data_IF_987368852595
#
_entry.id   IF_987368852595
#
_cell.length_a   1.000
_cell.length_b   1.000
_cell.length_c   1.000
_cell.angle_alpha   90.00
_cell.angle_beta   90.00
_cell.angle_gamma   90.00
#
_symmetry.space_group_name_H-M   'P 1'
#
loop_
_entity.id
_entity.type
_entity.pdbx_description
1 polymer ?
#
# COMPACT_ATOMS: atom_id res chain seq x y z
N UNK A 1 55.20 -46.34 18.39
CA UNK A 1 54.07 -46.03 18.12
C UNK A 1 54.41 -44.38 18.71
N UNK A 2 53.78 -43.79 17.11
CA UNK A 2 53.77 -42.68 17.47
C UNK A 2 53.15 -42.15 15.96
N UNK A 3 51.62 -41.31 16.10
CA UNK A 3 51.13 -41.22 15.75
C UNK A 3 50.69 -39.77 15.07
N UNK A 4 51.16 -39.28 13.86
CA UNK A 4 51.18 -38.54 13.27
C UNK A 4 49.70 -38.44 12.64
N UNK A 5 49.00 -37.25 13.38
CA UNK A 5 47.28 -37.17 12.59
C UNK A 5 47.65 -35.76 11.44
N UNK A 6 48.02 -36.29 10.25
CA UNK A 6 47.39 -35.12 9.35
C UNK A 6 46.21 -35.34 9.02
N UNK A 7 45.80 -33.73 9.18
CA UNK A 7 44.64 -33.59 8.66
C UNK A 7 44.66 -33.12 7.39
N UNK A 8 44.02 -33.89 6.16
CA UNK A 8 43.28 -33.44 4.99
C UNK A 8 42.54 -32.07 5.04
N UNK A 9 43.12 -31.11 4.49
CA UNK A 9 42.35 -29.72 3.57
C UNK A 9 41.63 -30.46 2.86
N UNK A 10 40.56 -30.64 2.99
CA UNK A 10 39.68 -30.96 1.46
C UNK A 10 39.32 -28.74 0.81
N UNK A 11 39.58 -28.93 -0.01
CA UNK A 11 39.64 -27.36 -0.81
C UNK A 11 38.23 -27.93 -1.22
N UNK A 12 36.80 -27.13 -0.70
CA UNK A 12 35.93 -26.92 -1.56
C UNK A 12 35.84 -26.05 -2.47
N UNK A 13 36.40 -25.72 -3.77
CA UNK A 13 35.82 -24.77 -4.29
C UNK A 13 33.85 -25.12 -4.33
N UNK A 14 33.43 -23.46 -3.89
CA UNK A 14 32.03 -23.68 -4.39
C UNK A 14 31.97 -22.75 -5.31
N UNK A 15 31.20 -23.48 -6.57
CA UNK A 15 30.81 -22.81 -7.81
C UNK A 15 29.37 -21.86 -7.04
N UNK A 16 29.53 -20.64 -7.21
CA UNK A 16 28.69 -19.89 -7.17
C UNK A 16 27.82 -20.07 -8.57
N UNK A 17 26.48 -20.63 -8.48
CA UNK A 17 25.84 -20.47 -9.58
C UNK A 17 25.32 -19.35 -9.06
N UNK A 18 24.82 -18.13 -9.67
CA UNK A 18 24.38 -17.06 -9.88
C UNK A 18 22.90 -17.36 -9.56
N UNK A 19 22.01 -17.87 -8.52
CA UNK A 19 20.78 -17.68 -8.28
C UNK A 19 20.62 -16.37 -7.77
N UNK A 20 20.04 -15.17 -8.19
CA UNK A 20 19.43 -13.71 -8.09
C UNK A 20 18.50 -14.01 -6.81
N UNK A 21 18.85 -14.39 -5.61
CA UNK A 21 18.10 -14.59 -4.24
C UNK A 21 18.85 -14.39 -3.19
N UNK A 22 17.50 -13.10 -2.87
CA UNK A 22 17.49 -12.69 -2.01
C UNK A 22 18.84 -12.97 -0.73
N UNK A 23 19.93 -12.25 0.15
CA UNK A 23 20.35 -12.21 1.34
C UNK A 23 19.51 -11.24 1.93
N UNK A 24 18.89 -11.32 3.22
CA UNK A 24 18.79 -10.19 3.71
C UNK A 24 19.96 -9.98 4.88
N UNK A 25 20.28 -8.79 4.18
CA UNK A 25 20.64 -7.79 4.49
C UNK A 25 20.18 -6.59 5.71
N UNK A 26 20.79 -7.47 6.85
CA UNK A 26 20.03 -6.61 8.11
C UNK A 26 21.54 -5.75 8.40
N UNK A 27 20.96 -4.32 7.65
CA UNK A 27 22.26 -3.02 7.91
C UNK A 27 22.02 -2.02 7.06
N UNK A 28 21.62 -2.61 5.43
CA UNK A 28 21.56 -1.33 4.25
C UNK A 28 20.55 -0.61 5.03
N UNK A 29 20.06 0.75 4.90
CA UNK A 29 19.52 1.49 5.13
C UNK A 29 17.98 0.40 3.96
N UNK A 30 16.55 0.14 4.35
CA UNK A 30 16.10 -0.34 2.91
C UNK A 30 15.43 0.95 1.96
N UNK A 31 16.23 1.60 0.85
CA UNK A 31 15.15 2.18 0.40
C UNK A 31 14.32 2.24 -0.52
N UNK A 32 13.35 3.86 -1.23
CA UNK A 32 12.47 3.39 -1.69
C UNK A 32 12.66 2.84 -2.97
N UNK A 33 11.60 2.10 -3.48
CA UNK A 33 12.00 1.38 -4.89
C UNK A 33 10.26 1.07 -6.19
N UNK A 34 10.64 1.26 -7.17
CA UNK A 34 9.87 0.49 -7.93
C UNK A 34 10.01 0.21 -8.97
N UNK A 35 9.31 -1.01 -8.97
CA UNK A 35 9.22 -2.01 -10.42
C UNK A 35 8.43 -2.18 -10.92
N UNK A 36 8.61 -1.95 -12.43
CA UNK A 36 7.21 -1.97 -13.20
C UNK A 36 6.65 -3.52 -13.20
N UNK A 37 5.70 -3.47 -13.52
CA UNK A 37 4.51 -5.02 -13.12
C UNK A 37 3.51 -4.86 -14.53
N UNK A 38 3.32 -6.05 -14.96
CA UNK A 38 2.52 -6.32 -16.01
C UNK A 38 1.14 -6.82 -15.29
N UNK A 39 0.08 -6.04 -15.27
CA UNK A 39 -1.19 -6.79 -14.69
C UNK A 39 -2.14 -6.80 -15.94
N UNK A 40 -1.83 -6.31 -16.33
CA UNK A 40 -3.29 -6.67 -17.70
C UNK A 40 -4.03 -7.54 -18.55
N UNK A 41 -3.28 -8.90 -17.83
CA UNK A 41 -3.54 -9.66 -17.86
C UNK A 41 -5.13 -10.14 -17.07
N UNK A 42 -4.67 -9.75 -15.62
CA UNK A 42 -5.69 -10.05 -14.40
C UNK A 42 -6.87 -9.10 -14.46
N UNK A 43 -6.53 -7.57 -15.13
CA UNK A 43 -7.27 -6.03 -15.56
C UNK A 43 -8.29 -6.81 -16.59
N UNK A 44 -7.53 -7.39 -17.81
CA UNK A 44 -8.49 -7.60 -18.81
C UNK A 44 -9.49 -8.76 -18.42
N UNK A 45 -9.16 -9.86 -17.74
CA UNK A 45 -9.87 -10.89 -17.23
C UNK A 45 -11.34 -10.01 -16.55
N UNK A 46 -11.12 -8.74 -15.86
CA UNK A 46 -11.92 -8.31 -15.04
C UNK A 46 -13.35 -7.55 -15.97
N UNK A 47 -12.05 -6.81 -17.15
CA UNK A 47 -12.95 -6.34 -18.34
C UNK A 47 -13.39 -6.89 -19.15
N UNK A 48 -13.35 -8.40 -19.50
CA UNK A 48 -14.46 -8.91 -20.46
C UNK A 48 -15.37 -9.50 -19.48
N UNK A 49 -15.74 -9.72 -18.13
CA UNK A 49 -16.75 -9.69 -17.84
C UNK A 49 -17.94 -8.66 -18.12
N UNK A 50 -17.31 -7.13 -17.99
CA UNK A 50 -18.22 -6.53 -18.61
C UNK A 50 -18.25 -5.83 -20.46
N UNK A 51 -17.79 -6.53 -20.91
CA UNK A 51 -17.72 -6.88 -21.90
C UNK A 51 -17.04 -5.69 -22.50
N UNK A 52 -16.24 -4.64 -22.17
CA UNK A 52 -14.84 -3.87 -22.49
C UNK A 52 -13.90 -4.31 -23.18
N UNK A 53 -12.86 -3.38 -23.74
CA UNK A 53 -12.01 -3.84 -24.89
C UNK A 53 -10.91 -3.69 -23.91
N UNK A 54 -10.35 -5.01 -24.03
CA UNK A 54 -9.01 -5.13 -23.05
C UNK A 54 -7.82 -4.14 -22.98
N UNK A 55 -7.15 -3.82 -22.39
CA UNK A 55 -6.15 -2.82 -22.00
C UNK A 55 -5.01 -3.43 -22.66
N UNK A 56 -4.03 -2.35 -23.42
CA UNK A 56 -2.78 -3.15 -23.96
C UNK A 56 -1.33 -2.33 -22.78
N UNK A 57 -0.36 -2.85 -22.83
CA UNK A 57 0.28 -2.15 -22.06
C UNK A 57 1.52 -1.44 -23.15
N UNK A 58 1.43 -0.18 -22.02
CA UNK A 58 2.44 1.02 -22.38
C UNK A 58 3.15 1.10 -21.25
N UNK A 59 4.36 1.80 -21.29
CA UNK A 59 5.07 2.05 -20.35
C UNK A 59 5.74 3.72 -20.57
N UNK A 60 4.76 4.27 -19.32
CA UNK A 60 5.01 5.43 -19.22
C UNK A 60 5.20 6.15 -17.60
N UNK A 61 5.05 5.55 -17.05
CA UNK A 61 5.69 5.96 -15.34
C UNK A 61 7.59 5.65 -15.36
N UNK A 62 7.44 7.11 -15.27
CA UNK A 62 9.26 7.19 -15.42
C UNK A 62 10.17 6.10 -14.05
N UNK A 63 10.41 4.45 -14.31
CA UNK A 63 10.72 3.61 -14.01
C UNK A 63 11.76 3.19 -14.70
N UNK A 64 12.74 2.29 -14.53
CA UNK A 64 14.16 1.99 -14.75
C UNK A 64 13.91 0.75 -16.03
N UNK A 65 12.78 0.86 -16.75
CA UNK A 65 12.33 -0.02 -18.24
C UNK A 65 12.34 0.88 -19.08
N UNK A 66 12.67 2.26 -18.76
CA UNK A 66 12.45 3.27 -19.95
C UNK A 66 14.47 3.80 -20.17
N UNK A 67 14.66 3.27 -21.14
CA UNK A 67 16.63 4.17 -21.90
C UNK A 67 16.70 5.21 -21.39
N UNK A 68 15.08 6.02 -21.96
CA UNK A 68 15.02 7.71 -22.00
C UNK A 68 14.92 8.33 -20.96
N UNK A 69 14.43 7.40 -19.57
CA UNK A 69 14.50 8.06 -18.22
C UNK A 69 15.86 7.87 -17.56
N UNK A 70 15.79 9.29 -16.97
CA UNK A 70 16.95 9.83 -16.66
C UNK A 70 17.06 9.15 -14.84
N UNK A 71 18.10 8.74 -14.42
CA UNK A 71 18.35 8.19 -13.25
C UNK A 71 17.78 9.19 -11.71
N UNK A 72 17.89 10.39 -11.99
CA UNK A 72 17.13 11.43 -11.06
C UNK A 72 15.77 11.44 -11.59
N UNK A 73 15.51 11.55 -12.87
CA UNK A 73 13.78 11.90 -12.55
C UNK A 73 13.29 10.22 -12.11
N UNK A 74 13.75 9.41 -12.25
CA UNK A 74 13.03 8.37 -11.45
C UNK A 74 13.07 8.15 -9.97
N UNK A 75 14.68 8.49 -9.65
CA UNK A 75 14.53 8.54 -7.77
C UNK A 75 13.65 9.77 -7.17
N UNK A 76 13.91 10.41 -8.22
CA UNK A 76 12.50 11.97 -7.48
C UNK A 76 11.00 11.23 -7.77
N UNK A 77 10.83 10.69 -8.88
CA UNK A 77 9.69 9.63 -8.62
C UNK A 77 9.02 9.24 -7.88
N UNK A 78 9.92 8.43 -7.55
CA UNK A 78 9.65 6.85 -6.50
C UNK A 78 9.95 7.42 -5.34
N UNK A 79 10.37 8.37 -5.07
CA UNK A 79 10.16 9.29 -3.68
C UNK A 79 9.10 10.02 -3.43
N UNK A 80 8.41 10.91 -4.55
CA UNK A 80 7.63 11.33 -4.63
C UNK A 80 6.26 10.46 -3.79
N UNK A 81 6.23 9.15 -4.76
CA UNK A 81 5.28 8.08 -5.26
C UNK A 81 5.28 7.56 -3.35
N UNK A 82 6.72 7.10 -3.01
CA UNK A 82 6.60 6.78 -1.60
C UNK A 82 6.07 7.93 -0.01
N UNK A 83 6.54 9.43 -0.45
CA UNK A 83 5.91 9.95 0.40
C UNK A 83 4.33 10.38 0.29
N UNK A 84 3.86 9.99 -0.86
CA UNK A 84 2.54 10.31 -1.12
C UNK A 84 1.93 9.00 -0.17
N UNK A 85 2.27 7.81 -0.92
CA UNK A 85 1.94 6.68 0.20
C UNK A 85 1.87 6.27 1.19
N UNK A 86 2.79 6.79 2.08
CA UNK A 86 2.64 6.82 3.58
C UNK A 86 2.41 8.24 4.20
N UNK A 87 2.26 9.61 3.69
CA UNK A 87 1.21 10.22 4.20
C UNK A 87 -0.05 9.76 4.04
N UNK A 88 -1.01 8.97 3.16
CA UNK A 88 -2.00 8.29 2.96
C UNK A 88 -2.19 7.06 4.21
N UNK A 89 -1.23 6.68 4.46
CA UNK A 89 -1.57 5.39 5.16
C UNK A 89 -1.34 6.09 6.76
N UNK A 90 -0.51 6.89 6.70
CA UNK A 90 -0.73 7.67 8.48
C UNK A 90 -1.85 8.45 8.78
N UNK A 91 -2.99 8.94 7.48
CA UNK A 91 -3.99 9.30 7.70
C UNK A 91 -5.29 8.45 7.87
N UNK A 92 -4.88 7.39 6.79
CA UNK A 92 -6.01 6.29 7.20
C UNK A 92 -5.74 5.58 7.95
N UNK A 93 -4.52 5.27 8.80
CA UNK A 93 -4.61 4.92 10.26
C UNK A 93 -5.34 6.19 11.19
N UNK A 94 -5.54 7.21 11.11
CA UNK A 94 -6.18 8.04 11.35
C UNK A 94 -7.82 8.06 11.45
N UNK A 95 -7.97 7.88 9.96
CA UNK A 95 -9.12 7.64 9.49
C UNK A 95 -9.57 6.11 10.33
N UNK A 96 -9.13 5.00 10.42
CA UNK A 96 -9.70 3.97 11.13
C UNK A 96 -9.67 3.80 12.75
N UNK A 97 -8.91 5.11 13.06
CA UNK A 97 -9.00 4.74 15.08
C UNK A 97 -10.28 6.17 14.95
N UNK A 98 -10.75 7.09 14.08
CA UNK A 98 -11.92 7.67 14.01
C UNK A 98 -13.15 7.15 13.18
N UNK A 99 -13.58 6.05 12.99
CA UNK A 99 -14.46 6.00 12.37
C UNK A 99 -14.64 6.56 11.11
N UNK A 100 -14.14 7.07 10.17
CA UNK A 100 -13.97 8.56 9.46
C UNK A 100 -13.82 7.75 7.66
N UNK A 101 -14.07 7.56 7.29
CA UNK A 101 -14.24 7.06 6.03
C UNK A 101 -13.96 8.44 5.15
N UNK A 102 -13.70 9.74 5.25
CA UNK A 102 -13.27 11.01 5.13
C UNK A 102 -11.88 10.42 4.08
N UNK A 103 -12.54 10.01 2.67
CA UNK A 103 -11.40 9.86 2.15
C UNK A 103 -10.31 10.92 2.05
N UNK A 104 -9.23 10.89 1.96
CA UNK A 104 -8.02 11.65 1.99
C UNK A 104 -7.63 10.77 1.09
N UNK A 105 -7.52 11.99 -0.55
CA UNK A 105 -7.25 11.10 -1.47
C UNK A 105 -6.06 11.13 -1.60
N UNK A 106 -4.94 10.06 -1.61
CA UNK A 106 -3.45 9.59 -1.45
C UNK A 106 -3.48 10.70 -2.21
N UNK A 107 -2.69 11.90 -2.39
CA UNK A 107 -2.09 12.80 -3.54
C UNK A 107 -1.47 11.82 -4.32
N UNK A 108 -2.46 11.26 -5.47
CA UNK A 108 -1.96 10.50 -6.43
C UNK A 108 -0.70 11.47 -7.29
N UNK A 109 0.60 10.74 -6.69
CA UNK A 109 1.59 11.49 -6.95
C UNK A 109 1.68 11.89 -8.26
N UNK A 110 1.41 13.37 -8.38
CA UNK A 110 0.69 13.76 -9.62
C UNK A 110 2.43 13.98 -10.39
N UNK A 111 2.52 13.11 -11.03
CA UNK A 111 3.64 12.81 -12.13
C UNK A 111 2.83 13.86 -12.72
N UNK A 112 3.26 14.91 -13.27
CA UNK A 112 3.10 16.19 -14.28
C UNK A 112 3.00 15.26 -15.62
N UNK A 113 3.99 13.97 -16.00
CA UNK A 113 4.16 13.32 -16.95
C UNK A 113 3.03 12.47 -17.14
N UNK A 114 2.04 11.65 -16.11
CA UNK A 114 1.21 10.61 -16.23
C UNK A 114 0.11 11.05 -17.07
N UNK A 115 -0.95 11.39 -18.09
CA UNK A 115 -2.18 12.08 -18.03
C UNK A 115 -3.26 10.73 -18.46
N UNK A 116 -3.45 10.18 -16.99
CA UNK A 116 -4.14 9.03 -16.92
C UNK A 116 -5.09 8.96 -15.73
N UNK A 117 -5.99 8.33 -15.50
CA UNK A 117 -6.61 7.82 -14.26
C UNK A 117 -6.26 6.64 -13.35
N UNK A 118 -5.42 6.71 -12.16
CA UNK A 118 -4.80 5.82 -11.54
C UNK A 118 -5.87 5.27 -10.91
N UNK A 119 -5.16 4.09 -10.35
CA UNK A 119 -5.86 2.78 -9.62
C UNK A 119 -4.53 1.79 -8.78
N UNK A 120 -4.64 2.05 -7.27
CA UNK A 120 -3.86 1.83 -6.27
C UNK A 120 -4.36 0.44 -5.93
N UNK A 121 -3.56 -0.14 -4.74
CA UNK A 121 -3.91 -0.96 -4.14
C UNK A 121 -2.52 -1.06 -3.48
N UNK A 122 -2.76 -1.39 -1.49
CA UNK A 122 -1.74 -1.28 -0.35
C UNK A 122 -1.49 -2.81 -0.77
N UNK A 123 -0.22 -3.24 -0.57
CA UNK A 123 -0.31 -4.82 -0.88
C UNK A 123 0.84 -5.41 0.63
N UNK A 124 0.56 -6.06 1.31
CA UNK A 124 1.85 -6.83 1.99
C UNK A 124 2.64 -7.44 1.98
N UNK A 125 2.53 -8.13 0.85
CA UNK A 125 3.81 -9.10 0.06
C UNK A 125 5.04 -8.18 -0.41
N UNK A 126 5.81 -9.24 -0.94
CA UNK A 126 7.53 -8.55 -1.52
C UNK A 126 7.48 -8.05 -3.03
N UNK A 127 6.34 -8.64 -3.56
CA UNK A 127 5.76 -9.20 -5.10
C UNK A 127 4.45 -8.44 -5.14
N UNK A 128 4.09 -7.66 -6.61
CA UNK A 128 2.58 -7.70 -6.71
C UNK A 128 2.09 -8.67 -6.80
N UNK A 129 0.57 -8.21 -6.17
CA UNK A 129 -0.59 -9.22 -6.42
C UNK A 129 -1.81 -8.47 -7.23
N UNK A 130 -1.40 -8.79 -8.40
CA UNK A 130 -2.15 -8.11 -9.70
C UNK A 130 -3.73 -8.64 -9.09
N UNK A 131 -4.17 -10.12 -9.08
CA UNK A 131 -5.25 -10.45 -8.88
C UNK A 131 -5.74 -9.79 -7.50
N UNK A 132 -5.30 -9.78 -6.36
CA UNK A 132 -6.02 -9.23 -5.02
C UNK A 132 -6.11 -7.53 -5.45
N UNK A 133 -5.29 -7.09 -6.24
CA UNK A 133 -5.43 -5.32 -6.25
C UNK A 133 -6.64 -5.34 -7.15
N UNK A 134 -6.58 -6.53 -8.28
CA UNK A 134 -8.23 -6.33 -8.97
C UNK A 134 -9.32 -6.75 -8.29
N UNK A 135 -9.25 -7.70 -7.48
CA UNK A 135 -10.63 -7.30 -6.49
C UNK A 135 -10.84 -6.68 -5.36
N UNK A 136 -9.90 -6.19 -4.95
CA UNK A 136 -9.88 -4.79 -4.19
C UNK A 136 -10.42 -3.98 -4.70
N UNK A 137 -10.12 -3.25 -6.06
CA UNK A 137 -10.80 -2.34 -7.01
C UNK A 137 -12.25 -2.43 -7.43
N UNK A 138 -12.40 -4.08 -7.72
CA UNK A 138 -14.13 -4.91 -7.87
C UNK A 138 -14.99 -4.30 -6.77
N UNK A 139 -14.24 -4.16 -5.37
CA UNK A 139 -15.01 -4.11 -4.43
C UNK A 139 -15.53 -3.00 -4.20
N UNK A 140 -15.33 -1.73 -4.84
CA UNK A 140 -15.85 -0.40 -4.51
C UNK A 140 -17.31 -0.93 -5.46
N UNK A 141 -17.33 -1.41 -6.30
CA UNK A 141 -18.92 -1.67 -6.61
C UNK A 141 -19.73 -1.38 -5.87
N UNK A 142 -19.77 -1.74 -4.72
CA UNK A 142 -20.97 -1.41 -3.82
C UNK A 142 -21.26 0.01 -3.44
N UNK A 143 -20.09 0.45 -3.77
CA UNK A 143 -20.34 2.16 -2.89
C UNK A 143 -21.00 2.70 -3.96
N UNK A 144 -21.19 2.17 -5.06
CA UNK A 144 -21.83 3.03 -6.16
C UNK A 144 -23.74 2.30 -6.32
N UNK A 145 -24.57 3.36 -5.73
CA UNK A 145 -25.99 3.06 -5.69
C UNK A 145 -26.73 3.48 -7.34
N UNK A 146 -25.81 3.65 -7.90
CA UNK A 146 -26.61 3.47 -9.44
C UNK A 146 -25.39 3.86 -10.17
N UNK A 147 -25.41 4.62 -11.78
CA UNK A 147 -24.79 5.40 -12.52
C UNK A 147 -23.68 6.55 -11.87
N UNK A 148 -22.92 6.62 -11.47
CA UNK A 148 -21.85 7.53 -10.90
C UNK A 148 -21.80 8.77 -11.22
N UNK A 149 -22.15 9.82 -10.81
CA UNK A 149 -22.20 11.13 -11.14
C UNK A 149 -20.92 11.67 -11.94
N UNK A 150 -21.24 12.47 -12.05
CA UNK A 150 -20.27 14.06 -13.02
C UNK A 150 -19.21 13.55 -12.18
N UNK A 151 -17.70 14.04 -12.47
CA UNK A 151 -16.44 14.13 -11.91
C UNK A 151 -16.61 15.31 -11.47
N UNK A 152 -16.22 15.79 -10.42
CA UNK A 152 -16.10 17.12 -9.46
C UNK A 152 -14.66 16.78 -8.57
N UNK A 153 -14.03 17.56 -8.34
CA UNK A 153 -12.94 17.44 -7.14
C UNK A 153 -13.80 17.26 -5.96
N UNK A 154 -14.79 18.24 -5.93
CA UNK A 154 -15.54 17.92 -4.74
C UNK A 154 -16.52 16.92 -4.58
N UNK A 155 -16.67 15.93 -5.39
CA UNK A 155 -17.80 14.98 -5.13
C UNK A 155 -17.00 13.82 -3.97
N UNK A 156 -17.62 13.70 -3.04
CA UNK A 156 -17.64 13.04 -1.89
C UNK A 156 -17.20 11.73 -2.50
N UNK A 157 -17.69 10.88 -3.44
CA UNK A 157 -18.12 9.55 -4.10
C UNK A 157 -16.65 9.18 -4.63
N UNK A 158 -15.62 10.39 -5.11
CA UNK A 158 -14.33 10.52 -5.92
C UNK A 158 -13.63 10.72 -4.86
N UNK A 159 -13.84 11.21 -3.35
CA UNK A 159 -12.88 11.22 -2.88
C UNK A 159 -12.40 9.44 -2.49
N UNK A 160 -13.42 8.92 -2.12
CA UNK A 160 -12.64 7.65 -1.78
C UNK A 160 -11.50 7.15 -3.33
N UNK A 161 -10.43 6.58 -2.78
CA UNK A 161 -9.76 6.26 -3.92
C UNK A 161 -9.69 4.79 -4.52
N UNK A 162 -10.41 3.72 -3.67
CA UNK A 162 -10.83 2.83 -4.32
C UNK A 162 -12.05 2.91 -5.34
N UNK A 163 -12.74 3.58 -4.92
CA UNK A 163 -13.77 4.39 -6.37
C UNK A 163 -12.72 5.10 -7.52
N UNK A 164 -12.15 5.78 -7.24
CA UNK A 164 -11.21 6.11 -8.30
C UNK A 164 -10.34 4.98 -9.29
N UNK A 165 -9.77 3.91 -8.57
CA UNK A 165 -9.36 2.61 -8.76
C UNK A 165 -10.14 1.97 -9.85
N UNK A 166 -11.85 1.55 -9.09
CA UNK A 166 -12.59 1.07 -10.04
C UNK A 166 -13.00 1.71 -11.39
N UNK A 167 -13.06 2.96 -11.60
CA UNK A 167 -13.12 3.68 -12.41
C UNK A 167 -12.03 3.42 -13.73
N UNK A 168 -10.89 3.45 -12.72
CA UNK A 168 -9.59 3.29 -13.71
C UNK A 168 -9.85 1.86 -13.94
N UNK A 169 -10.05 0.95 -13.63
CA UNK A 169 -9.95 -0.35 -13.87
C UNK A 169 -10.84 -1.12 -14.93
N UNK A 170 -12.11 -0.32 -15.18
CA UNK A 170 -13.42 -0.35 -15.80
C UNK A 170 -13.15 1.42 -16.89
N UNK A 171 -12.52 1.33 -17.41
CA UNK A 171 -11.70 2.64 -17.89
C UNK A 171 -12.84 2.63 -19.29
N UNK A 172 -13.53 3.69 -19.70
CA UNK A 172 -14.43 2.75 -21.28
C UNK A 172 -13.75 3.60 -21.82
N UNK A 173 -12.78 4.46 -22.37
CA UNK A 173 -11.87 4.84 -23.32
C UNK A 173 -11.71 4.14 -24.50
N UNK A 174 -11.64 4.10 -25.83
CA UNK A 174 -11.28 3.41 -26.96
C UNK A 174 -9.93 3.24 -26.82
N UNK A 175 -9.18 2.25 -27.24
CA UNK A 175 -8.29 1.72 -27.45
C UNK A 175 -7.64 1.76 -25.48
N UNK A 176 -7.87 1.67 -24.94
CA UNK A 176 -7.44 2.13 -23.50
C UNK A 176 -5.96 0.87 -23.11
N UNK A 177 -5.25 1.66 -22.40
CA UNK A 177 -3.73 0.90 -22.40
C UNK A 177 -3.23 1.37 -20.52
N UNK A 178 -2.66 0.50 -20.15
CA UNK A 178 -2.66 0.65 -18.86
C UNK A 178 -0.63 0.33 -18.63
N UNK A 179 -0.20 1.14 -17.67
CA UNK A 179 0.83 0.71 -17.10
C UNK A 179 0.66 0.86 -15.57
N UNK A 180 1.70 -0.23 -14.83
CA UNK A 180 1.81 -0.59 -13.65
C UNK A 180 3.08 -0.59 -12.87
N UNK A 181 3.15 0.04 -11.72
CA UNK A 181 4.76 -0.43 -11.14
C UNK A 181 3.89 -0.34 -9.62
N UNK A 182 5.06 -1.60 -9.06
CA UNK A 182 4.76 -2.00 -7.64
C UNK A 182 5.95 -1.16 -6.70
N UNK A 183 5.60 -0.31 -5.81
CA UNK A 183 6.13 0.46 -4.76
C UNK A 183 6.86 -0.19 -4.10
N UNK A 184 7.78 -0.29 -3.29
CA UNK A 184 8.08 -0.42 -1.89
C UNK A 184 8.81 0.90 -0.93
N UNK A 185 7.93 1.49 -0.17
CA UNK A 185 8.41 2.49 0.79
C UNK A 185 8.75 2.11 2.13
N UNK A 186 9.91 1.77 2.62
CA UNK A 186 10.23 0.84 3.97
C UNK A 186 10.25 2.63 4.85
N UNK A 187 10.11 1.86 6.47
CA UNK A 187 10.10 3.03 7.11
C UNK A 187 11.31 3.52 7.45
N UNK A 188 11.49 5.31 7.40
CA UNK A 188 12.61 5.53 8.00
C UNK A 188 13.30 5.36 9.24
N UNK A 189 14.83 4.71 8.77
CA UNK A 189 15.95 4.65 10.02
C UNK A 189 16.33 5.82 10.80
N UNK A 190 15.25 5.64 12.14
CA UNK A 190 15.58 6.68 13.20
C UNK A 190 17.32 6.65 12.96
N UNK A 191 18.43 7.74 13.04
CA UNK A 191 19.74 7.32 13.15
C UNK A 191 20.08 7.02 14.39
N UNK A 192 21.21 6.30 14.71
CA UNK A 192 21.14 5.50 16.00
C UNK A 192 21.94 6.82 17.05
N UNK A 193 20.85 7.66 17.95
CA UNK A 193 21.60 8.56 18.83
C UNK A 193 23.24 8.67 19.14
N UNK A 194 23.49 8.89 18.73
CA UNK A 194 25.21 9.36 19.09
C UNK A 194 25.25 10.21 20.24
N UNK A 195 24.74 10.11 21.04
CA UNK A 195 25.06 10.42 22.78
C UNK A 195 25.56 9.20 23.55
N UNK A 196 26.69 8.96 23.06
CA UNK A 196 27.76 8.24 24.40
C UNK A 196 28.14 9.65 25.36
N UNK A 197 28.23 10.14 26.44
CA UNK A 197 28.70 10.89 27.33
C UNK A 197 30.02 10.59 27.15
N UNK A 198 31.45 11.05 26.69
CA UNK A 198 32.49 10.35 27.18
C UNK A 198 32.60 10.23 28.53
N UNK A 199 33.05 9.14 28.97
CA UNK A 199 33.78 8.84 30.45
C UNK A 199 34.91 9.61 30.33
N UNK A 200 34.93 10.81 31.25
CA UNK A 200 36.06 11.34 31.57
C UNK A 200 35.99 11.93 33.24
N UNK A 201 36.64 10.85 33.92
CA UNK A 201 37.45 11.33 35.04
C UNK A 201 37.50 11.87 36.24
N UNK A 202 37.15 11.42 37.10
CA UNK A 202 37.24 11.86 38.27
C UNK A 202 38.50 12.46 38.60
N UNK A 203 38.32 13.60 39.75
CA UNK A 203 38.81 14.52 40.52
C UNK A 203 38.62 14.88 41.69
N UNK A 204 38.58 13.95 42.71
CA UNK A 204 38.30 14.80 44.20
C UNK A 204 38.85 15.98 44.84
N UNK A 205 38.23 16.20 45.56
CA UNK A 205 38.14 17.50 46.35
C UNK A 205 38.04 17.66 47.89
N UNK A 206 37.80 16.66 48.87
CA UNK A 206 37.38 16.86 50.26
C UNK A 206 37.06 18.43 50.98
N UNK A 207 36.12 18.72 51.59
CA UNK A 207 35.95 20.10 52.25
C UNK A 207 34.74 19.69 53.34
N UNK A 208 35.29 19.46 55.19
CA UNK A 208 34.59 19.23 56.01
C UNK A 208 33.59 20.71 56.23
N UNK A 209 32.74 20.23 57.47
CA UNK A 209 31.81 20.92 57.82
C UNK A 209 30.81 20.93 58.91
N UNK A 210 30.38 20.13 59.97
CA UNK A 210 29.44 19.91 60.88
C UNK A 210 28.43 21.32 61.16
N UNK A 211 27.17 20.92 61.71
CA UNK A 211 26.21 21.87 62.32
C UNK A 211 24.58 21.49 62.09
N UNK A 212 24.02 20.90 62.73
CA UNK A 212 22.93 21.12 63.52
C UNK A 212 21.57 21.51 63.20
N UNK A 213 20.37 20.98 62.98
CA UNK A 213 18.85 21.61 63.47
C UNK A 213 17.60 22.36 62.54
N UNK A 214 16.54 21.98 62.42
CA UNK A 214 15.26 22.31 61.47
C UNK A 214 14.59 23.47 61.84
N UNK A 215 14.07 24.46 61.15
CA UNK A 215 12.39 23.96 61.27
C UNK A 215 11.79 24.44 59.98
N UNK A 216 10.58 23.45 59.53
CA UNK A 216 8.90 23.87 59.09
C UNK A 216 9.09 24.87 58.31
N UNK A 217 8.32 24.38 56.79
CA UNK A 217 7.85 25.04 56.08
C UNK A 217 7.81 25.97 55.24
N UNK A 218 7.48 25.84 53.89
CA UNK A 218 6.49 26.39 53.08
C UNK A 218 6.31 26.28 51.59
N UNK A 219 5.31 26.02 50.79
CA UNK A 219 4.63 25.30 49.81
C UNK A 219 5.72 25.77 49.20
N UNK A 220 5.79 24.98 47.11
CA UNK A 220 6.10 24.70 46.23
C UNK A 220 6.52 24.07 45.29
N UNK A 221 6.57 23.62 44.31
CA UNK A 221 7.17 22.94 43.54
C UNK A 221 7.35 21.79 43.33
N UNK A 222 6.36 21.03 42.46
CA UNK A 222 6.60 19.87 41.27
C UNK A 222 8.02 18.98 41.38
N UNK A 223 7.78 17.85 41.28
CA UNK A 223 8.35 16.97 40.99
C UNK A 223 7.57 15.53 41.03
N UNK A 224 6.69 15.00 39.71
CA UNK A 224 7.25 14.01 38.53
C UNK A 224 7.31 12.64 39.55
N UNK A 225 6.11 12.05 39.56
CA UNK A 225 6.08 10.81 39.97
C UNK A 225 6.51 9.94 38.53
N UNK A 226 7.30 8.91 39.58
CA UNK A 226 8.43 7.93 37.99
C UNK A 226 6.99 7.16 37.30
N UNK A 227 7.29 7.57 35.77
CA UNK A 227 6.45 6.73 34.74
C UNK A 227 7.52 6.55 33.76
N UNK A 228 7.90 5.11 33.36
CA UNK A 228 7.84 4.27 32.56
C UNK A 228 7.66 4.57 31.60
N UNK A 229 8.72 4.30 30.20
CA UNK A 229 7.59 4.17 28.79
C UNK A 229 7.13 4.64 28.33
N UNK A 230 7.43 5.45 27.53
CA UNK A 230 6.93 6.32 25.93
C UNK A 230 7.74 6.00 25.13
N UNK A 231 8.88 4.94 24.69
CA UNK A 231 8.76 4.58 23.23
C UNK A 231 7.82 5.67 22.62
N UNK A 232 8.05 6.74 21.99
CA UNK A 232 7.34 7.31 20.95
C UNK A 232 7.04 6.55 19.91
N UNK A 233 5.98 5.52 19.56
CA UNK A 233 5.81 4.94 18.35
C UNK A 233 6.04 5.79 16.73
N UNK A 234 7.00 5.53 16.64
CA UNK A 234 7.73 5.71 15.26
C UNK A 234 6.45 5.80 14.38
N UNK A 235 5.82 6.93 13.89
CA UNK A 235 4.91 6.84 12.67
C UNK A 235 4.96 6.77 11.49
N UNK A 236 5.83 5.98 11.49
CA UNK A 236 6.33 5.55 10.11
C UNK A 236 6.59 4.38 9.85
N UNK A 237 5.93 3.59 8.88
CA UNK A 237 5.41 2.06 8.37
C UNK A 237 6.17 2.43 7.28
N UNK A 238 6.52 1.16 6.79
CA UNK A 238 6.57 0.61 5.52
C UNK A 238 5.56 0.40 5.06
N UNK A 239 5.09 0.66 3.51
CA UNK A 239 4.40 1.03 2.63
C UNK A 239 4.84 0.34 1.61
N UNK A 240 3.63 -0.84 0.59
CA UNK A 240 3.62 -1.06 -0.31
C UNK A 240 2.62 -1.26 -0.86
N UNK A 241 2.62 -0.91 -2.28
CA UNK A 241 1.65 -0.42 -2.97
C UNK A 241 1.67 -0.80 -4.44
N UNK A 242 0.72 -1.89 -5.42
CA UNK A 242 0.44 -1.29 -6.84
C UNK A 242 -0.42 -0.05 -7.29
N UNK A 243 0.53 0.41 -8.15
CA UNK A 243 -0.02 1.59 -8.54
C UNK A 243 -0.04 1.34 -10.43
N UNK A 244 -1.36 1.70 -10.67
CA UNK A 244 -1.70 1.29 -12.33
C UNK A 244 -2.03 2.67 -12.87
N UNK A 245 -1.96 3.10 -14.25
CA UNK A 245 -2.69 4.59 -14.44
C UNK A 245 -3.22 3.62 -15.92
N UNK A 246 -4.49 3.66 -16.17
CA UNK A 246 -5.07 3.76 -17.23
C UNK A 246 -5.01 5.23 -18.11
N UNK A 247 -4.49 4.76 -19.97
CA UNK A 247 -4.86 6.02 -20.66
C UNK A 247 -5.75 5.94 -21.77
N UNK A 248 -6.68 6.58 -22.26
CA UNK A 248 -6.60 8.22 -21.70
C UNK A 248 -7.45 8.34 -20.19
N UNK A 249 -7.93 9.26 -20.18
CA UNK A 249 -7.80 9.47 -18.70
C UNK A 249 -9.58 9.46 -18.46
N UNK A 250 -10.02 8.82 -17.88
CA UNK A 250 -11.49 7.85 -17.89
C UNK A 250 -11.99 9.66 -16.77
N UNK A 251 -11.28 9.73 -15.85
CA UNK A 251 -12.07 11.07 -15.14
C UNK A 251 -12.04 12.29 -15.60
N UNK A 252 -12.36 12.88 -15.92
CA UNK A 252 -12.36 14.75 -16.60
C UNK A 252 -13.16 15.62 -15.88
N UNK A 253 -13.09 16.35 -15.53
CA UNK A 253 -14.08 17.73 -14.60
C UNK A 253 -15.05 17.77 -15.86
N UNK A 254 -16.28 17.83 -15.00
CA UNK A 254 -17.47 17.86 -15.49
C UNK A 254 -18.30 17.09 -16.30
N UNK A 255 -17.28 15.98 -16.35
CA UNK A 255 -17.77 14.96 -17.25
C UNK A 255 -18.17 13.69 -16.45
N UNK A 256 -19.71 12.85 -16.61
CA UNK A 256 -19.36 11.50 -15.93
C UNK A 256 -18.63 10.52 -16.67
N UNK A 257 -17.90 9.50 -15.66
CA UNK A 257 -17.18 8.59 -15.82
C UNK A 257 -17.83 7.42 -17.65
N UNK A 258 -19.11 7.54 -17.00
CA UNK A 258 -19.76 6.43 -17.67
C UNK A 258 -20.88 6.92 -18.85
N UNK A 259 -21.59 6.17 -19.74
CA UNK A 259 -22.93 6.37 -20.34
C UNK A 259 -23.77 5.47 -19.63
N UNK A 260 -25.08 5.35 -19.52
CA UNK A 260 -26.32 4.37 -19.07
C UNK A 260 -25.78 3.03 -19.43
N UNK A 261 -25.46 2.84 -20.93
CA UNK A 261 -25.51 1.65 -21.09
C UNK A 261 -23.71 1.04 -20.98
N UNK A 262 -22.81 1.76 -20.57
CA UNK A 262 -21.48 1.44 -19.99
C UNK A 262 -21.71 0.71 -18.58
N UNK A 263 -22.57 1.56 -17.61
CA UNK A 263 -22.69 1.12 -16.43
C UNK A 263 -23.54 -0.16 -16.40
N UNK A 264 -24.62 -0.23 -17.20
CA UNK A 264 -25.50 -1.42 -17.68
C UNK A 264 -24.36 -2.30 -17.94
N UNK A 265 -23.64 -2.71 -18.68
CA UNK A 265 -22.79 -3.56 -18.75
C UNK A 265 -22.00 -4.22 -17.43
N UNK A 266 -21.47 -2.83 -17.01
CA UNK A 266 -21.01 -3.17 -15.53
C UNK A 266 -21.63 -4.00 -14.73
N UNK A 267 -22.67 -3.37 -13.66
CA UNK A 267 -23.50 -4.16 -13.25
C UNK A 267 -24.15 -5.38 -13.48
N UNK A 268 -24.80 -5.74 -15.11
CA UNK A 268 -24.31 -7.14 -16.09
C UNK A 268 -23.40 -7.93 -15.37
N UNK A 269 -22.25 -7.78 -15.85
CA UNK A 269 -21.13 -8.51 -15.47
C UNK A 269 -21.05 -8.60 -14.50
N UNK A 270 -20.43 -7.65 -13.25
CA UNK A 270 -20.61 -8.21 -12.70
C UNK A 270 -21.47 -8.68 -11.19
N UNK A 271 -22.32 -8.60 -11.46
CA UNK A 271 -23.82 -9.58 -10.89
C UNK A 271 -24.00 -10.88 -11.47
N UNK A 272 -23.66 -11.27 -12.68
CA UNK A 272 -23.65 -12.45 -13.57
C UNK A 272 -22.46 -13.09 -12.90
N UNK A 273 -21.50 -13.07 -12.34
CA UNK A 273 -20.37 -13.40 -12.02
C UNK A 273 -20.23 -13.58 -10.51
N UNK A 274 -20.94 -12.85 -9.32
CA UNK A 274 -21.52 -12.94 -8.15
C UNK A 274 -22.27 -14.39 -8.09
N UNK A 275 -22.87 -14.55 -8.89
CA UNK A 275 -23.81 -16.10 -8.74
C UNK A 275 -23.72 -17.29 -9.04
N UNK A 276 -22.25 -17.31 -9.38
CA UNK A 276 -21.74 -18.50 -9.45
C UNK A 276 -20.78 -18.80 -8.03
N UNK A 277 -20.98 -18.29 -7.16
CA UNK A 277 -20.48 -18.59 -6.16
C UNK A 277 -21.14 -19.03 -5.06
N UNK A 278 -22.49 -19.39 -4.93
CA UNK A 278 -23.46 -19.69 -3.87
C UNK A 278 -23.15 -21.59 -4.65
N UNK A 279 -23.18 -22.34 -3.66
CA UNK A 279 -23.77 -23.70 -3.76
C UNK A 279 -25.15 -23.85 -3.34
N UNK A 280 -26.15 -24.29 -5.02
CA UNK A 280 -27.27 -24.47 -4.67
C UNK A 280 -27.36 -26.06 -3.62
N UNK A 281 -27.44 -25.77 -2.46
CA UNK A 281 -28.18 -27.52 -2.05
C UNK A 281 -29.25 -26.98 -2.58
N UNK A 282 -29.61 -27.78 -3.41
CA UNK A 282 -31.18 -28.34 -3.59
C UNK A 282 -31.96 -28.73 -2.07
N UNK A 283 -33.03 -28.23 -1.88
CA UNK A 283 -33.66 -28.97 -0.73
C UNK A 283 -35.35 -28.30 -1.12
N UNK A 284 -35.65 -29.11 -2.60
CA UNK A 284 -37.05 -29.40 -2.49
C UNK A 284 -37.48 -30.74 -1.44
N UNK A 285 -38.54 -29.77 -0.65
CA UNK A 285 -39.63 -30.88 -0.33
C UNK A 285 -40.86 -30.26 -0.57
N UNK A 286 -41.19 -30.75 -1.33
CA UNK A 286 -43.03 -31.20 -2.12
C UNK A 286 -43.15 -32.73 -1.74
N UNK A 287 -43.95 -32.48 -0.54
CA UNK A 287 -44.85 -33.83 0.16
C UNK A 287 -46.87 -33.20 0.24
N UNK A 288 -46.97 -33.35 -0.47
CA UNK A 288 -48.57 -33.40 -0.43
C UNK A 288 -49.18 -34.45 0.66
N UNK A 289 -49.94 -34.16 1.20
CA UNK A 289 -50.80 -34.75 2.36
C UNK A 289 -52.20 -33.36 2.41
N UNK A 290 -52.84 -33.66 1.62
CA UNK A 290 -54.47 -33.79 2.19
C UNK A 290 -55.47 -34.65 2.73
N UNK A 291 -56.64 -34.95 3.01
CA UNK A 291 -57.45 -35.41 3.81
C UNK A 291 -56.99 -35.74 5.30
N UNK A 292 -57.60 -35.38 6.53
CA UNK A 292 -58.09 -35.97 7.24
C UNK A 292 -59.82 -35.20 7.86
N UNK A 293 -60.62 -36.21 7.65
CA UNK A 293 -61.75 -35.75 8.31
C UNK A 293 -62.10 -35.25 9.52
N UNK A 294 -63.11 -34.31 9.58
CA UNK A 294 -63.75 -34.21 11.08
C UNK A 294 -64.87 -32.78 10.63
#
# INVERSE_FOLDING_TARGET
MAALKFLSLATAAIFVLDTSGVRAMEGAGATNSGVPVDCSKAMNAARDLVGFAGLTVEQTIPIKSDPTTSVAVEETYVESVCQALKAYHILCVRCLLHNEQDGVPVPAAKSANVDGTYAYAVQDEASADCEAAVEHWKAAFSNFSGLPPTYTESTDLYKNNQNISFISLFNPKESPKVDCAYFICPAKKTPPDTSDPADEGEEDVDGDGDGGTPPKTELGGKASQNLEGRNAASTDKEVKALLCFTTPKALNAGSAPYTQTQWDQIVTGLNKNAATGVPTFLGFAAAAVGALLL
#
